data_IF_467888615476
#
_entry.id   IF_467888615476
#
_cell.length_a   1.000
_cell.length_b   1.000
_cell.length_c   1.000
_cell.angle_alpha   90.00
_cell.angle_beta   90.00
_cell.angle_gamma   90.00
#
_symmetry.space_group_name_H-M   'P 1'
#
loop_
_entity.id
_entity.type
_entity.pdbx_description
1 polymer ?
#
# COMPACT_ATOMS: atom_id res chain seq x y z
N UNK A 1 13.42 -35.01 20.51
CA UNK A 1 12.26 -34.30 20.20
C UNK A 1 12.88 -33.06 19.07
N UNK A 2 12.22 -32.48 18.44
CA UNK A 2 12.59 -30.84 17.03
C UNK A 2 12.36 -29.99 17.90
N UNK A 3 13.25 -28.93 18.07
CA UNK A 3 13.64 -27.12 18.57
C UNK A 3 12.24 -26.71 17.75
N UNK A 4 11.85 -25.78 18.19
CA UNK A 4 10.77 -24.98 18.00
C UNK A 4 11.45 -24.34 16.73
N UNK A 5 12.85 -23.89 16.47
CA UNK A 5 13.68 -23.05 15.42
C UNK A 5 13.61 -24.22 14.55
N UNK A 6 13.93 -26.30 14.48
CA UNK A 6 14.12 -26.78 13.92
C UNK A 6 12.63 -26.83 12.98
N UNK A 7 11.45 -26.85 13.94
CA UNK A 7 9.84 -27.13 12.90
C UNK A 7 9.79 -25.83 12.22
N UNK A 8 10.33 -24.83 12.85
CA UNK A 8 9.80 -23.19 11.99
C UNK A 8 10.86 -23.46 10.80
N UNK A 9 12.13 -23.90 10.82
CA UNK A 9 12.41 -24.03 9.48
C UNK A 9 12.31 -25.20 8.57
N UNK A 10 11.97 -25.98 8.73
CA UNK A 10 11.18 -27.33 7.98
C UNK A 10 9.90 -26.77 7.40
N UNK A 11 9.08 -25.81 8.01
CA UNK A 11 7.74 -25.40 7.44
C UNK A 11 8.12 -24.24 6.33
N UNK A 12 9.40 -23.24 7.05
CA UNK A 12 9.65 -22.56 6.06
C UNK A 12 10.09 -23.11 4.74
N UNK A 13 11.43 -24.10 4.37
CA UNK A 13 11.80 -24.91 3.55
C UNK A 13 10.60 -25.59 2.84
N UNK A 14 9.64 -25.35 3.46
CA UNK A 14 8.17 -25.66 2.50
C UNK A 14 7.22 -25.05 2.25
N UNK A 15 7.70 -23.71 2.67
CA UNK A 15 7.28 -22.28 2.26
C UNK A 15 7.80 -21.74 0.84
N UNK A 16 8.94 -21.87 0.88
CA UNK A 16 10.23 -21.95 -0.43
C UNK A 16 10.05 -22.29 -1.20
N UNK A 17 9.76 -23.92 -1.02
CA UNK A 17 9.28 -24.74 -2.24
C UNK A 17 8.16 -23.99 -3.18
N UNK A 18 7.06 -24.03 -2.09
CA UNK A 18 5.71 -23.27 -3.03
C UNK A 18 6.10 -22.09 -3.48
N UNK A 19 6.51 -21.16 -3.05
CA UNK A 19 6.92 -19.86 -3.63
C UNK A 19 7.31 -19.63 -4.83
N UNK A 20 8.60 -21.11 -4.83
CA UNK A 20 9.23 -21.26 -6.42
C UNK A 20 8.24 -21.95 -7.11
N UNK A 21 7.57 -22.64 -6.98
CA UNK A 21 6.32 -23.13 -8.08
C UNK A 21 5.10 -21.85 -8.39
N UNK A 22 5.02 -21.45 -7.44
CA UNK A 22 4.16 -20.40 -7.52
C UNK A 22 4.90 -18.86 -8.79
N UNK A 23 6.12 -18.46 -8.41
CA UNK A 23 7.00 -17.69 -9.06
C UNK A 23 7.37 -18.40 -10.69
N UNK A 24 7.43 -19.52 -10.78
CA UNK A 24 7.73 -20.26 -11.60
C UNK A 24 5.78 -20.65 -12.71
N UNK A 25 5.07 -20.88 -12.67
CA UNK A 25 4.00 -20.55 -13.05
C UNK A 25 3.34 -18.57 -13.84
N UNK A 26 4.29 -17.92 -12.62
CA UNK A 26 4.01 -16.44 -12.76
C UNK A 26 4.49 -16.46 -14.23
N UNK A 27 5.93 -16.79 -14.20
CA UNK A 27 6.90 -16.40 -15.46
C UNK A 27 6.56 -17.00 -16.72
N UNK A 28 5.84 -18.14 -16.47
CA UNK A 28 4.95 -19.05 -17.45
C UNK A 28 4.33 -18.24 -18.50
N UNK A 29 3.34 -17.56 -17.06
CA UNK A 29 2.04 -17.02 -17.84
C UNK A 29 2.72 -15.66 -18.21
N UNK A 30 3.54 -15.05 -17.81
CA UNK A 30 4.34 -14.17 -18.79
C UNK A 30 4.54 -14.23 -19.99
N UNK A 31 5.27 -15.56 -20.02
CA UNK A 31 6.28 -15.72 -21.38
C UNK A 31 4.90 -16.02 -22.68
N UNK A 32 3.63 -16.86 -22.01
CA UNK A 32 3.00 -17.33 -22.93
C UNK A 32 2.05 -16.00 -23.59
N UNK A 33 1.72 -14.53 -22.56
CA UNK A 33 1.32 -13.55 -22.88
C UNK A 33 1.70 -12.78 -24.28
N UNK A 34 3.38 -12.80 -23.83
CA UNK A 34 3.96 -12.16 -24.99
C UNK A 34 4.16 -12.62 -26.69
N UNK A 35 3.73 -13.56 -26.02
CA UNK A 35 3.14 -13.97 -27.99
C UNK A 35 2.35 -14.08 -28.92
N UNK A 36 1.29 -13.46 -28.47
CA UNK A 36 0.36 -13.03 -29.28
C UNK A 36 -1.11 -13.80 -28.71
N UNK A 37 -1.86 -12.59 -27.95
CA UNK A 37 -2.93 -14.13 -27.18
C UNK A 37 -3.21 -14.76 -28.32
N UNK A 38 -3.71 -16.46 -28.13
CA UNK A 38 -4.56 -16.93 -27.95
C UNK A 38 -5.47 -17.24 -27.06
N UNK A 39 -6.96 -16.51 -27.10
CA UNK A 39 -7.82 -16.27 -26.54
C UNK A 39 -8.70 -17.61 -25.84
N UNK A 40 -8.41 -18.48 -26.56
CA UNK A 40 -8.79 -20.33 -26.18
C UNK A 40 -8.10 -20.81 -25.21
N UNK A 41 -6.64 -20.45 -24.80
CA UNK A 41 -6.09 -20.92 -23.81
C UNK A 41 -6.64 -20.34 -21.83
N UNK A 42 -7.34 -19.15 -22.24
CA UNK A 42 -8.23 -18.65 -20.93
C UNK A 42 -9.47 -20.23 -20.86
N UNK A 43 -9.79 -20.76 -21.70
CA UNK A 43 -10.58 -21.88 -21.70
C UNK A 43 -9.87 -23.99 -21.45
N UNK A 44 -8.82 -23.43 -22.00
CA UNK A 44 -7.90 -25.03 -21.88
C UNK A 44 -7.57 -25.32 -20.81
N UNK A 45 -7.00 -24.87 -19.72
CA UNK A 45 -6.17 -24.73 -18.58
C UNK A 45 -7.22 -25.47 -17.75
N UNK A 46 -8.75 -25.56 -17.56
CA UNK A 46 -10.11 -26.03 -17.13
C UNK A 46 -9.71 -27.23 -16.61
N UNK A 47 -9.51 -28.47 -17.47
CA UNK A 47 -9.57 -29.55 -17.79
C UNK A 47 -9.67 -30.58 -16.48
N UNK A 48 -8.68 -30.04 -15.68
CA UNK A 48 -8.22 -31.00 -14.89
C UNK A 48 -8.09 -30.72 -12.93
N UNK A 49 -8.78 -30.75 -12.58
CA UNK A 49 -9.37 -31.04 -11.34
C UNK A 49 -11.12 -31.26 -10.57
N UNK A 50 -11.68 -31.89 -11.63
CA UNK A 50 -13.00 -32.97 -11.09
C UNK A 50 -12.05 -33.60 -10.31
N UNK A 51 -12.32 -33.60 -8.84
CA UNK A 51 -12.41 -34.25 -7.59
C UNK A 51 -12.08 -33.89 -6.21
N UNK A 52 -13.40 -33.30 -6.45
CA UNK A 52 -13.99 -33.41 -4.92
C UNK A 52 -15.69 -32.48 -5.31
N UNK A 53 -16.51 -33.01 -5.44
CA UNK A 53 -17.60 -32.98 -5.58
C UNK A 53 -18.56 -32.37 -6.93
N UNK A 54 -18.84 -33.52 -7.59
CA UNK A 54 -19.87 -33.26 -8.94
C UNK A 54 -21.28 -32.97 -8.97
N UNK A 55 -22.06 -32.55 -10.31
CA UNK A 55 -21.63 -32.14 -11.85
C UNK A 55 -22.26 -31.11 -12.00
N UNK A 56 -21.53 -30.30 -12.79
CA UNK A 56 -22.46 -29.61 -13.89
C UNK A 56 -21.61 -28.08 -14.75
N UNK A 57 -20.87 -27.71 -16.11
CA UNK A 57 -21.11 -26.98 -16.70
C UNK A 57 -20.55 -25.67 -16.73
N UNK A 58 -19.77 -25.48 -16.92
CA UNK A 58 -18.74 -24.28 -18.23
C UNK A 58 -17.37 -24.07 -17.61
N UNK A 59 -16.74 -23.43 -18.27
CA UNK A 59 -15.64 -23.56 -18.67
C UNK A 59 -14.18 -22.64 -18.99
N UNK A 60 -14.57 -21.35 -17.41
CA UNK A 60 -13.19 -20.52 -17.19
C UNK A 60 -12.38 -20.20 -16.01
N UNK A 61 -11.50 -21.04 -15.60
CA UNK A 61 -11.48 -20.71 -14.18
C UNK A 61 -9.97 -21.15 -13.60
N UNK A 62 -8.65 -22.08 -14.39
CA UNK A 62 -8.21 -22.67 -13.72
C UNK A 62 -6.33 -22.22 -13.32
N UNK A 63 -6.23 -21.47 -14.24
CA UNK A 63 -4.43 -20.61 -14.21
C UNK A 63 -4.46 -20.04 -13.03
N UNK A 64 -5.80 -19.39 -12.54
CA UNK A 64 -5.21 -19.10 -11.26
C UNK A 64 -5.78 -19.79 -9.84
N UNK A 65 -6.47 -21.17 -10.76
CA UNK A 65 -6.74 -21.97 -9.36
C UNK A 65 -5.48 -22.75 -8.37
N UNK A 66 -4.50 -23.23 -9.43
CA UNK A 66 -3.42 -23.84 -9.15
C UNK A 66 -2.76 -22.45 -8.82
N UNK A 67 -2.30 -21.46 -8.59
CA UNK A 67 -1.95 -20.27 -8.15
C UNK A 67 -2.42 -20.07 -6.48
N UNK A 68 -3.34 -19.72 -6.75
CA UNK A 68 -4.82 -20.00 -5.61
C UNK A 68 -4.25 -20.90 -4.64
N UNK A 69 -4.10 -22.20 -4.70
CA UNK A 69 -3.78 -23.49 -3.99
C UNK A 69 -2.14 -23.09 -3.60
N UNK A 70 -1.44 -22.88 -4.34
CA UNK A 70 0.00 -22.53 -4.16
C UNK A 70 0.20 -21.43 -3.33
N UNK A 71 -0.61 -20.64 -3.19
CA UNK A 71 -0.14 -19.48 -2.49
C UNK A 71 -1.20 -19.70 -0.67
N UNK A 72 -2.46 -20.15 -1.12
CA UNK A 72 -2.64 -20.62 0.40
C UNK A 72 -2.06 -22.09 1.07
N UNK A 73 -1.18 -22.51 0.11
CA UNK A 73 -0.04 -23.80 0.83
C UNK A 73 1.36 -22.48 1.64
N UNK A 74 1.24 -21.46 0.85
CA UNK A 74 2.72 -20.54 1.14
C UNK A 74 2.41 -19.91 2.08
N UNK A 75 1.01 -19.84 2.25
CA UNK A 75 0.48 -18.84 3.40
C UNK A 75 0.49 -19.33 4.33
N UNK A 76 0.36 -20.90 4.46
CA UNK A 76 -0.31 -21.47 5.57
C UNK A 76 1.32 -21.88 6.53
N UNK A 77 2.69 -22.29 5.59
CA UNK A 77 3.15 -22.72 5.77
C UNK A 77 4.30 -21.30 6.26
N UNK A 78 4.20 -19.83 5.72
CA UNK A 78 4.82 -18.93 6.40
C UNK A 78 3.72 -18.48 7.96
N UNK A 79 2.38 -19.17 8.07
CA UNK A 79 1.96 -18.48 9.51
C UNK A 79 2.36 -19.60 10.30
N UNK A 80 2.88 -21.09 10.30
CA UNK A 80 3.52 -21.87 10.79
C UNK A 80 5.11 -21.78 10.81
N UNK A 81 6.20 -21.32 10.65
CA UNK A 81 6.93 -20.58 10.39
C UNK A 81 6.84 -19.25 11.35
N UNK A 82 6.39 -18.51 11.48
CA UNK A 82 6.16 -17.06 12.15
C UNK A 82 5.73 -17.44 13.62
N UNK A 83 5.27 -18.17 13.44
CA UNK A 83 4.14 -18.50 15.15
C UNK A 83 4.68 -19.71 16.01
N UNK A 84 5.48 -20.40 14.95
CA UNK A 84 6.62 -21.26 15.82
C UNK A 84 8.06 -20.97 16.60
N UNK A 85 8.27 -19.92 15.63
CA UNK A 85 9.89 -19.08 16.13
C UNK A 85 9.81 -17.66 15.18
N UNK A 86 8.99 -16.88 16.11
CA UNK A 86 9.17 -15.28 15.21
C UNK A 86 10.35 -14.47 15.22
N UNK A 87 11.40 -15.30 15.86
CA UNK A 87 13.03 -14.96 15.60
C UNK A 87 13.61 -15.14 14.02
N UNK A 88 13.44 -16.17 14.10
CA UNK A 88 13.49 -16.70 13.14
C UNK A 88 13.34 -16.62 11.81
N UNK A 89 11.24 -16.35 11.72
CA UNK A 89 10.80 -15.76 10.86
C UNK A 89 10.85 -14.93 10.47
N UNK A 90 11.90 -13.42 10.97
CA UNK A 90 12.04 -12.16 11.08
C UNK A 90 13.83 -12.47 10.08
N UNK A 91 14.21 -13.15 10.67
CA UNK A 91 16.15 -13.69 10.48
C UNK A 91 15.53 -13.80 8.68
N UNK A 92 14.79 -15.11 8.03
CA UNK A 92 14.49 -15.50 7.16
C UNK A 92 14.13 -14.70 6.11
N UNK A 93 13.48 -13.17 6.96
CA UNK A 93 12.74 -11.98 5.70
C UNK A 93 11.66 -12.66 5.39
N UNK A 94 11.26 -13.73 5.96
CA UNK A 94 9.33 -14.53 5.82
C UNK A 94 9.04 -13.83 5.32
N UNK A 95 8.20 -12.94 5.98
CA UNK A 95 6.97 -11.20 5.48
C UNK A 95 7.24 -10.93 4.60
N UNK A 96 8.20 -10.50 3.86
CA UNK A 96 8.91 -9.72 2.39
C UNK A 96 9.04 -10.86 1.26
N UNK A 97 9.51 -11.73 1.73
CA UNK A 97 9.36 -13.81 0.64
C UNK A 97 7.47 -13.25 0.45
N UNK A 98 6.77 -13.30 1.35
CA UNK A 98 5.14 -13.37 0.83
C UNK A 98 4.76 -12.67 0.59
N UNK A 99 5.65 -11.17 0.65
CA UNK A 99 4.48 -9.85 0.60
C UNK A 99 4.98 -10.04 -1.11
N UNK A 100 5.85 -9.82 -1.50
CA UNK A 100 6.89 -10.06 -2.77
C UNK A 100 5.89 -10.90 -3.41
N UNK A 101 5.65 -12.15 -3.58
CA UNK A 101 4.84 -13.19 -4.21
C UNK A 101 3.76 -12.30 -4.24
N UNK A 102 2.27 -11.79 -3.22
CA UNK A 102 1.20 -10.94 -3.37
C UNK A 102 1.74 -9.88 -4.62
N UNK A 103 2.21 -9.06 -4.16
CA UNK A 103 2.47 -8.05 -5.06
C UNK A 103 3.16 -8.25 -6.55
N UNK A 104 3.63 -9.28 -6.90
CA UNK A 104 3.89 -9.94 -8.02
C UNK A 104 2.65 -10.64 -9.02
N UNK A 105 1.73 -11.42 -8.64
CA UNK A 105 0.46 -11.34 -8.58
C UNK A 105 -0.21 -10.38 -8.82
N UNK A 106 -0.21 -9.77 -8.23
CA UNK A 106 -1.08 -7.94 -8.21
C UNK A 106 -0.65 -7.74 -9.62
N UNK A 107 0.67 -7.53 -9.82
CA UNK A 107 1.19 -6.96 -10.76
C UNK A 107 1.12 -7.73 -12.36
N UNK A 108 0.74 -9.01 -12.46
CA UNK A 108 0.22 -10.26 -13.38
C UNK A 108 -1.57 -9.96 -13.55
N UNK A 109 -2.22 -9.39 -12.43
CA UNK A 109 -3.54 -9.20 -12.79
C UNK A 109 -3.97 -7.82 -13.40
N UNK A 110 -2.96 -6.73 -12.60
CA UNK A 110 -2.91 -5.11 -13.77
C UNK A 110 -2.44 -5.28 -14.73
N UNK A 111 -1.28 -6.25 -15.13
CA UNK A 111 -0.50 -6.11 -16.64
C UNK A 111 -2.00 -6.66 -17.68
N UNK A 112 -2.65 -7.86 -17.25
CA UNK A 112 -3.47 -8.92 -18.00
C UNK A 112 -4.83 -7.74 -18.22
N UNK A 113 -5.19 -7.13 -17.20
CA UNK A 113 -6.55 -6.21 -17.15
C UNK A 113 -6.17 -5.17 -17.98
N UNK A 114 -5.02 -4.38 -17.91
CA UNK A 114 -4.56 -3.41 -18.84
C UNK A 114 -4.69 -3.45 -20.65
N UNK A 115 -4.43 -4.86 -20.78
CA UNK A 115 -4.44 -5.48 -21.98
C UNK A 115 -5.49 -5.57 -22.63
N UNK A 116 -7.08 -5.71 -21.34
CA UNK A 116 -8.53 -6.32 -21.80
C UNK A 116 -9.28 -4.96 -21.75
N UNK A 117 -8.82 -3.70 -21.22
CA UNK A 117 -9.17 -2.25 -21.19
C UNK A 117 -10.01 -2.17 -22.49
N UNK A 118 -9.28 -2.14 -23.79
CA UNK A 118 -9.68 -1.84 -25.16
C UNK A 118 -10.20 -3.00 -26.20
N UNK A 119 -10.02 -4.16 -25.20
CA UNK A 119 -10.74 -5.41 -25.89
C UNK A 119 -12.11 -5.46 -25.87
N UNK A 120 -12.58 -6.36 -27.70
CA UNK A 120 -14.29 -6.76 -27.19
C UNK A 120 -14.15 -7.74 -26.43
N UNK A 121 -13.82 -8.69 -25.86
CA UNK A 121 -13.79 -9.52 -24.61
C UNK A 121 -14.09 -9.21 -23.38
N UNK A 122 -15.65 -8.76 -23.51
CA UNK A 122 -16.60 -8.57 -22.69
C UNK A 122 -16.53 -9.40 -21.34
N UNK A 123 -16.43 -10.64 -21.89
CA UNK A 123 -16.88 -11.78 -20.72
C UNK A 123 -15.36 -12.04 -20.12
N UNK A 124 -14.38 -12.40 -20.74
CA UNK A 124 -13.11 -12.47 -20.19
C UNK A 124 -12.66 -11.32 -19.30
N UNK A 125 -12.88 -9.97 -19.64
CA UNK A 125 -12.80 -8.75 -18.64
C UNK A 125 -13.24 -9.18 -17.56
N UNK A 126 -14.59 -9.43 -17.71
CA UNK A 126 -15.69 -9.60 -16.27
C UNK A 126 -15.37 -10.86 -15.61
N UNK A 127 -14.78 -12.05 -16.17
CA UNK A 127 -13.86 -12.78 -15.47
C UNK A 127 -12.90 -12.75 -14.40
N UNK A 128 -11.69 -12.22 -15.06
CA UNK A 128 -10.95 -11.35 -15.01
C UNK A 128 -10.93 -10.36 -13.43
N UNK A 129 -11.82 -9.64 -13.69
CA UNK A 129 -11.99 -8.38 -12.88
C UNK A 129 -12.65 -9.26 -11.27
N UNK A 130 -13.70 -10.12 -11.62
CA UNK A 130 -14.27 -11.12 -11.06
C UNK A 130 -13.09 -11.57 -9.82
N UNK A 131 -12.42 -11.75 -10.52
CA UNK A 131 -11.21 -13.25 -9.76
C UNK A 131 -9.97 -12.25 -9.37
N UNK A 132 -9.48 -11.17 -9.68
CA UNK A 132 -9.24 -10.14 -9.29
C UNK A 132 -9.71 -9.67 -7.61
N UNK A 133 -10.77 -9.18 -7.36
CA UNK A 133 -11.41 -8.92 -6.49
C UNK A 133 -11.75 -10.08 -5.92
N UNK A 134 -11.51 -10.80 -6.20
CA UNK A 134 -11.49 -12.32 -5.30
C UNK A 134 -9.99 -12.01 -4.35
N UNK A 135 -8.96 -12.36 -5.12
CA UNK A 135 -7.63 -12.21 -4.72
C UNK A 135 -7.15 -11.08 -3.68
N UNK A 136 -7.54 -9.98 -4.07
CA UNK A 136 -7.57 -8.92 -2.80
C UNK A 136 -8.46 -9.12 -1.70
N UNK A 137 -9.45 -9.54 -1.60
CA UNK A 137 -10.31 -9.77 -0.59
C UNK A 137 -9.73 -10.77 0.34
N UNK A 138 -9.60 -12.13 -0.21
CA UNK A 138 -8.67 -13.04 0.03
C UNK A 138 -7.16 -12.43 0.96
N UNK A 139 -6.71 -11.74 -0.06
CA UNK A 139 -5.49 -11.08 0.90
C UNK A 139 -5.53 -10.66 2.27
N UNK A 140 -6.46 -9.41 2.10
CA UNK A 140 -7.10 -8.83 2.69
C UNK A 140 -7.24 -9.67 3.88
N UNK A 141 -8.39 -10.39 4.16
CA UNK A 141 -8.56 -11.13 5.03
C UNK A 141 -7.49 -11.84 6.09
N UNK A 142 -6.97 -12.68 4.70
CA UNK A 142 -5.65 -13.60 5.42
C UNK A 142 -4.67 -12.63 6.76
N UNK A 143 -4.00 -11.27 6.05
CA UNK A 143 -3.40 -10.16 6.70
C UNK A 143 -4.62 -9.52 7.69
N UNK A 144 -5.22 -9.63 7.78
CA UNK A 144 -6.54 -9.19 8.94
C UNK A 144 -6.10 -10.45 10.25
N UNK A 145 -6.42 -11.41 9.29
CA UNK A 145 -6.14 -12.47 10.12
C UNK A 145 -4.85 -12.64 11.20
N UNK A 146 -3.99 -12.26 10.37
CA UNK A 146 -2.40 -12.39 10.60
C UNK A 146 -2.51 -11.41 12.19
N UNK A 147 -2.83 -9.97 12.04
CA UNK A 147 -2.97 -9.09 13.20
C UNK A 147 -3.97 -9.38 14.17
N UNK A 148 -4.73 -10.18 13.86
CA UNK A 148 -5.89 -11.06 15.07
C UNK A 148 -4.76 -11.54 15.57
N UNK A 149 -3.94 -12.61 15.08
CA UNK A 149 -3.32 -13.47 15.78
C UNK A 149 -2.41 -13.09 16.57
N UNK A 150 -1.47 -12.01 15.85
CA UNK A 150 -0.62 -11.32 16.53
C UNK A 150 -1.15 -10.69 18.06
N UNK A 151 -2.22 -9.83 17.67
CA UNK A 151 -2.96 -9.60 19.05
C UNK A 151 -3.53 -9.95 20.22
N UNK A 152 -3.46 -11.66 19.75
CA UNK A 152 -4.01 -12.37 20.82
C UNK A 152 -2.93 -13.35 21.47
N UNK A 153 -1.86 -13.93 20.28
CA UNK A 153 -0.55 -14.30 21.23
C UNK A 153 0.12 -13.38 22.15
N UNK A 154 0.60 -11.97 21.46
CA UNK A 154 1.48 -11.10 22.18
C UNK A 154 0.45 -10.09 23.24
N UNK A 155 0.78 -10.13 24.38
CA UNK A 155 -0.38 -9.15 24.51
C UNK A 155 0.59 -7.92 25.36
N UNK A 156 0.40 -7.18 23.89
CA UNK A 156 0.59 -5.61 23.23
C UNK A 156 -0.61 -4.53 23.18
N UNK A 157 -0.57 -3.76 24.06
CA UNK A 157 -1.76 -3.02 23.91
C UNK A 157 -2.03 -1.96 22.53
N UNK A 158 -0.99 -1.46 21.29
CA UNK A 158 -1.65 -1.35 20.26
C UNK A 158 -1.66 -2.08 19.22
N UNK A 159 -1.48 -3.63 19.51
CA UNK A 159 -2.03 -4.38 18.75
C UNK A 159 -3.26 -4.99 19.06
N UNK A 160 -3.51 -4.71 20.09
CA UNK A 160 -5.57 -4.64 20.79
C UNK A 160 -6.10 -3.37 20.14
N UNK A 161 -5.60 -2.52 20.28
CA UNK A 161 -6.30 -1.28 19.59
C UNK A 161 -5.93 -1.29 18.30
N UNK A 162 -5.46 -1.83 17.35
CA UNK A 162 -4.60 -2.10 16.06
C UNK A 162 -6.37 -3.35 15.70
N UNK A 163 -6.39 -4.28 16.30
CA UNK A 163 -7.01 -5.23 15.75
C UNK A 163 -8.78 -4.44 15.93
N UNK A 164 -8.94 -4.08 16.95
CA UNK A 164 -10.32 -3.09 17.13
C UNK A 164 -10.36 -1.67 15.97
N UNK A 165 -9.44 -1.34 15.61
CA UNK A 165 -9.66 -0.57 14.91
C UNK A 165 -9.76 -1.00 13.10
N UNK A 166 -9.17 -2.37 12.78
CA UNK A 166 -9.92 -3.01 11.43
C UNK A 166 -10.30 -3.86 11.59
N UNK A 167 -11.30 -3.87 13.31
CA UNK A 167 -12.72 -4.85 12.99
C UNK A 167 -12.42 -6.00 12.72
N UNK A 168 -11.49 -6.94 13.28
CA UNK A 168 -11.24 -7.72 13.77
C UNK A 168 -11.64 -8.22 14.94
N UNK A 169 -12.75 -9.44 15.62
CA UNK A 169 -13.10 -9.87 16.81
C UNK A 169 -11.71 -10.32 17.44
N UNK A 170 -11.51 -10.01 18.72
CA UNK A 170 -10.69 -10.80 19.65
C UNK A 170 -10.71 -12.23 19.50
N UNK A 171 -9.82 -12.85 19.89
CA UNK A 171 -9.59 -13.91 19.67
C UNK A 171 -8.31 -14.40 21.11
N UNK A 172 -8.59 -15.65 21.92
CA UNK A 172 -8.05 -16.18 22.74
C UNK A 172 -7.07 -16.79 22.05
N UNK A 173 -5.91 -17.36 23.07
CA UNK A 173 -4.73 -17.69 22.77
C UNK A 173 -4.18 -18.39 23.70
N UNK A 174 -4.76 -19.66 23.90
CA UNK A 174 -3.61 -20.98 24.91
C UNK A 174 -2.20 -20.43 25.12
N UNK A 175 -1.85 -19.98 23.77
CA UNK A 175 -0.48 -19.54 23.92
C UNK A 175 0.08 -18.57 23.96
N UNK A 176 -0.63 -17.61 24.66
CA UNK A 176 -0.70 -16.11 25.13
C UNK A 176 0.78 -15.98 26.10
N UNK A 177 2.03 -14.80 25.36
CA UNK A 177 2.67 -14.39 26.13
C UNK A 177 2.89 -13.13 26.86
N UNK A 178 2.86 -13.57 27.79
CA UNK A 178 2.92 -11.96 28.84
C UNK A 178 4.01 -12.33 30.04
N UNK A 179 4.20 -11.72 30.44
CA UNK A 179 5.11 -10.46 29.90
C UNK A 179 5.68 -10.44 28.43
N UNK A 180 5.66 -9.51 27.33
CA UNK A 180 6.69 -10.25 26.44
C UNK A 180 7.95 -9.15 26.38
N UNK A 181 8.87 -10.17 25.96
CA UNK A 181 10.32 -9.49 25.83
C UNK A 181 10.44 -8.13 25.50
N UNK A 182 11.10 -7.20 25.46
CA UNK A 182 11.74 -6.07 24.71
C UNK A 182 11.61 -5.93 23.41
N UNK A 183 12.80 -7.19 22.99
CA UNK A 183 13.20 -7.12 21.63
C UNK A 183 12.27 -8.48 21.03
N UNK A 184 11.74 -8.34 21.04
CA UNK A 184 10.32 -9.45 20.69
C UNK A 184 9.22 -8.59 20.37
N UNK A 185 8.75 -7.70 21.44
CA UNK A 185 7.72 -6.74 21.10
C UNK A 185 8.08 -5.68 20.36
N UNK A 186 9.52 -5.15 19.94
CA UNK A 186 9.68 -4.52 18.90
C UNK A 186 9.72 -5.37 17.32
N UNK A 187 10.08 -6.50 17.49
CA UNK A 187 9.59 -7.14 16.15
C UNK A 187 8.28 -7.51 15.69
N UNK A 188 7.52 -7.80 16.76
CA UNK A 188 6.04 -7.89 16.30
C UNK A 188 5.49 -6.22 16.04
N UNK A 189 5.59 -5.40 16.49
CA UNK A 189 5.26 -3.83 16.36
C UNK A 189 5.83 -3.97 15.06
N UNK A 190 7.21 -4.11 14.61
CA UNK A 190 7.12 -3.89 13.12
C UNK A 190 6.64 -4.37 12.56
N UNK A 191 6.12 -5.97 12.61
CA UNK A 191 5.73 -6.58 11.11
C UNK A 191 4.28 -6.49 11.76
N UNK A 192 3.46 -5.96 12.81
CA UNK A 192 2.27 -5.39 12.60
C UNK A 192 2.24 -4.03 11.69
N UNK A 193 3.22 -3.20 12.21
CA UNK A 193 3.17 -1.85 11.12
C UNK A 193 3.50 -2.56 9.60
N UNK A 194 4.27 -2.83 9.36
CA UNK A 194 4.57 -3.54 7.88
C UNK A 194 2.95 -4.35 7.42
N UNK A 195 2.32 -5.10 8.32
CA UNK A 195 1.54 -5.47 7.61
C UNK A 195 0.18 -4.52 7.60
N UNK A 196 -0.12 -3.50 8.38
CA UNK A 196 -0.96 -2.41 7.89
C UNK A 196 -0.83 -1.62 6.67
N UNK A 197 0.65 -1.76 6.49
CA UNK A 197 1.12 -0.99 5.34
C UNK A 197 0.33 -1.97 4.03
N UNK A 198 0.49 -2.91 4.18
CA UNK A 198 0.09 -4.07 3.11
C UNK A 198 -1.43 -4.09 3.31
N UNK A 199 -2.01 -4.45 4.03
CA UNK A 199 -3.38 -4.18 3.89
C UNK A 199 -4.01 -2.82 3.47
N UNK A 200 -3.88 -1.65 3.71
CA UNK A 200 -3.34 -0.13 2.84
C UNK A 200 -3.16 -0.16 1.87
N UNK A 201 -2.21 -1.21 1.23
CA UNK A 201 -1.88 -1.09 -0.52
C UNK A 201 -3.07 -1.73 -0.78
N UNK A 202 -3.48 -3.32 -0.69
CA UNK A 202 -4.63 -4.15 -1.01
C UNK A 202 -5.62 -3.55 -1.19
N UNK A 203 -6.09 -2.41 -0.04
CA UNK A 203 -7.11 -1.35 -0.16
C UNK A 203 -7.17 -0.75 -1.28
N UNK A 204 -6.07 0.26 -1.45
CA UNK A 204 -5.73 0.96 -2.49
C UNK A 204 -5.91 0.01 -3.55
N UNK A 205 -5.14 -1.02 -4.07
CA UNK A 205 -5.28 -1.91 -4.76
C UNK A 205 -6.90 -2.24 -5.95
N UNK A 206 -8.32 -2.40 -4.39
CA UNK A 206 -9.34 -2.70 -4.81
C UNK A 206 -9.42 -1.40 -5.29
N UNK A 207 -9.74 -0.14 -4.74
CA UNK A 207 -10.30 0.97 -4.94
C UNK A 207 -9.66 1.20 -6.46
N UNK A 208 -8.95 1.36 -6.89
CA UNK A 208 -8.00 1.48 -8.57
C UNK A 208 -8.68 0.28 -9.05
N UNK A 209 -9.35 -0.64 -8.70
CA UNK A 209 -9.57 -2.13 -9.82
C UNK A 209 -11.21 -1.83 -10.03
N UNK A 210 -11.91 -1.01 -9.32
CA UNK A 210 -12.89 -0.81 -9.20
C UNK A 210 -13.29 0.39 -10.00
N UNK A 211 -14.66 0.09 -11.11
CA UNK A 211 -15.61 1.13 -12.08
C UNK A 211 -16.13 1.98 -10.82
N UNK A 212 -16.48 2.20 -9.83
CA UNK A 212 -17.22 2.84 -9.46
C UNK A 212 -16.29 3.32 -7.89
N UNK A 213 -17.14 4.17 -7.19
CA UNK A 213 -16.86 5.41 -6.40
C UNK A 213 -16.51 4.88 -4.95
N UNK A 214 -16.02 4.16 -4.59
CA UNK A 214 -15.50 3.29 -3.62
C UNK A 214 -14.73 4.46 -4.00
N UNK A 215 -14.14 5.05 -2.79
CA UNK A 215 -13.50 6.13 -1.68
C UNK A 215 -12.02 5.05 -1.57
N UNK A 216 -10.78 6.03 -0.88
CA UNK A 216 -9.66 5.51 -0.42
C UNK A 216 -9.60 5.25 1.16
N UNK A 217 -11.07 5.94 1.67
CA UNK A 217 -10.69 5.60 3.37
C UNK A 217 -10.12 4.82 3.96
N UNK A 218 -10.66 3.59 3.70
CA UNK A 218 -10.14 2.22 3.87
C UNK A 218 -8.74 1.88 3.94
N UNK A 219 -8.59 2.55 2.88
CA UNK A 219 -6.89 2.49 2.91
C UNK A 219 -6.03 3.32 4.15
N UNK A 220 -6.75 4.66 3.99
CA UNK A 220 -6.17 5.85 4.81
C UNK A 220 -6.25 5.41 6.07
N UNK A 221 -7.48 4.96 6.49
CA UNK A 221 -7.21 4.52 8.01
C UNK A 221 -6.51 2.84 8.32
N UNK A 222 -6.06 2.00 7.49
CA UNK A 222 -5.00 1.28 7.65
C UNK A 222 -3.66 2.18 7.75
N UNK A 223 -3.28 2.79 6.76
CA UNK A 223 -1.62 4.01 6.90
C UNK A 223 -2.17 4.56 8.12
N UNK A 224 -2.99 5.37 8.67
CA UNK A 224 -3.38 6.03 9.92
C UNK A 224 -2.82 4.95 11.27
N UNK A 225 -3.50 4.16 11.45
CA UNK A 225 -3.05 3.04 12.10
C UNK A 225 -1.13 2.50 12.02
N UNK A 226 -0.90 2.57 11.00
CA UNK A 226 0.51 2.17 10.62
C UNK A 226 1.40 3.30 10.94
N UNK A 227 1.44 4.39 10.81
CA UNK A 227 1.60 5.80 11.58
C UNK A 227 1.56 5.57 12.75
N UNK A 228 0.17 5.44 13.95
CA UNK A 228 0.66 5.16 15.47
C UNK A 228 1.31 3.83 15.70
N UNK A 229 1.44 2.80 14.92
CA UNK A 229 2.93 1.85 15.50
C UNK A 229 3.88 2.17 15.45
N UNK A 230 4.27 3.25 14.13
CA UNK A 230 5.53 3.81 14.05
C UNK A 230 5.62 5.26 13.66
N UNK A 231 5.20 5.93 14.22
CA UNK A 231 4.79 7.62 14.38
C UNK A 231 6.42 7.93 14.04
N UNK A 232 7.41 7.75 13.72
CA UNK A 232 8.95 8.00 13.39
C UNK A 232 9.24 7.73 11.99
N UNK A 233 8.40 6.95 11.54
CA UNK A 233 8.40 6.08 9.98
C UNK A 233 8.19 6.91 8.93
N UNK A 234 8.39 7.44 8.22
CA UNK A 234 7.85 8.06 6.70
C UNK A 234 7.18 6.83 5.90
N UNK A 235 7.23 5.76 6.20
CA UNK A 235 6.58 4.67 5.01
C UNK A 235 4.73 4.77 5.02
N UNK A 236 4.30 5.39 6.37
CA UNK A 236 2.90 5.41 6.65
C UNK A 236 2.01 6.98 5.56
N UNK A 237 2.91 7.77 6.15
CA UNK A 237 2.74 9.57 5.08
C UNK A 237 3.13 9.08 3.74
N UNK A 238 4.21 8.29 3.36
CA UNK A 238 4.25 7.77 1.83
C UNK A 238 3.16 7.78 1.48
N UNK A 239 2.68 6.64 2.04
CA UNK A 239 1.37 5.55 1.34
C UNK A 239 0.42 6.56 1.43
N UNK A 240 -0.37 7.57 2.15
CA UNK A 240 -0.90 8.23 2.36
C UNK A 240 -0.49 9.48 0.62
N UNK A 241 0.56 9.87 0.89
CA UNK A 241 0.66 10.99 -0.66
C UNK A 241 1.16 10.38 -1.61
N UNK A 242 0.72 8.62 -1.53
CA UNK A 242 0.34 7.88 -3.25
C UNK A 242 -1.27 7.72 -3.27
N UNK A 243 -2.24 7.45 -2.14
CA UNK A 243 -3.29 7.37 -2.41
C UNK A 243 -3.88 9.65 -2.78
N UNK A 244 -3.27 10.32 -2.42
CA UNK A 244 -3.80 11.62 -2.90
C UNK A 244 -3.02 11.86 -4.25
N UNK A 245 -2.32 11.58 -4.77
CA UNK A 245 -1.86 11.26 -6.07
C UNK A 245 -2.47 10.90 -7.00
N UNK A 246 -3.36 9.33 -6.73
CA UNK A 246 -4.17 9.50 -7.26
C UNK A 246 -5.81 9.66 -7.52
N UNK A 247 -5.64 10.81 -6.49
CA UNK A 247 -6.92 11.94 -6.63
C UNK A 247 -6.84 13.04 -7.13
N UNK A 248 -5.51 13.47 -7.29
CA UNK A 248 -5.23 14.64 -7.64
C UNK A 248 -5.51 15.67 -6.61
N UNK A 249 -5.02 15.72 -5.30
CA UNK A 249 -4.89 16.31 -4.29
C UNK A 249 -3.46 16.86 -3.96
N UNK A 250 -3.21 18.02 -4.66
CA UNK A 250 -1.50 18.45 -4.59
C UNK A 250 -1.39 18.62 -3.44
N UNK A 251 -1.96 19.84 -2.33
CA UNK A 251 -1.91 20.05 -0.98
C UNK A 251 -1.15 18.43 -0.04
N UNK A 252 -2.03 17.71 -0.23
CA UNK A 252 -2.12 16.63 0.26
C UNK A 252 -0.91 15.85 -0.30
N UNK A 253 -0.79 15.96 -1.51
CA UNK A 253 0.64 15.21 -2.12
C UNK A 253 2.12 15.43 -1.40
N UNK A 254 1.72 16.94 -1.22
CA UNK A 254 3.18 18.14 -0.90
C UNK A 254 3.05 17.67 0.41
N UNK A 255 2.64 17.29 1.39
CA UNK A 255 2.08 17.87 2.43
C UNK A 255 2.54 16.21 3.28
N UNK A 256 2.02 14.99 2.56
CA UNK A 256 2.71 13.93 2.78
C UNK A 256 3.80 13.53 2.36
N UNK A 257 4.65 13.74 1.55
CA UNK A 257 5.72 13.71 1.38
C UNK A 257 6.54 13.99 1.83
N UNK A 258 6.59 15.84 2.50
CA UNK A 258 7.42 16.40 3.32
C UNK A 258 6.93 15.62 4.62
N UNK A 259 6.03 15.16 4.82
CA UNK A 259 5.98 14.03 6.25
C UNK A 259 6.74 13.21 6.52
N UNK A 260 6.33 12.19 5.25
CA UNK A 260 7.15 11.26 4.87
C UNK A 260 9.43 10.93 4.78
N UNK A 261 9.79 12.98 4.92
CA UNK A 261 11.15 13.25 4.55
C UNK A 261 11.23 13.57 5.69
N UNK A 262 10.99 14.83 6.36
CA UNK A 262 11.27 14.70 7.17
C UNK A 262 11.20 14.50 8.85
N UNK A 263 11.32 13.01 8.73
CA UNK A 263 10.85 12.18 10.14
C UNK A 263 12.45 11.42 10.61
N UNK A 264 12.17 10.93 11.71
CA UNK A 264 13.55 10.10 11.72
C UNK A 264 14.09 9.17 10.98
N UNK A 265 13.39 8.13 10.70
CA UNK A 265 13.07 6.92 10.08
C UNK A 265 12.53 7.53 7.76
N UNK A 266 13.12 8.16 7.50
CA UNK A 266 12.48 8.69 6.38
C UNK A 266 12.47 7.56 5.07
N UNK A 267 11.41 7.80 4.17
CA UNK A 267 10.92 7.22 3.34
C UNK A 267 11.70 7.17 1.84
N UNK A 268 12.81 6.60 1.35
CA UNK A 268 13.60 6.30 0.83
C UNK A 268 13.65 7.36 -1.10
N UNK A 269 11.83 6.96 -1.49
CA UNK A 269 11.55 7.64 -2.44
C UNK A 269 10.78 8.74 -1.94
N UNK A 270 11.16 9.41 -0.79
CA UNK A 270 10.07 10.83 -0.48
C UNK A 270 10.28 11.73 -1.20
N UNK A 271 11.29 12.03 -1.19
CA UNK A 271 11.79 12.71 -1.64
C UNK A 271 11.82 13.27 -3.36
N UNK A 272 12.21 12.17 -3.97
CA UNK A 272 12.07 11.90 -5.12
C UNK A 272 10.61 12.01 -5.86
N UNK A 273 9.45 11.25 -5.21
CA UNK A 273 8.40 11.31 -5.06
C UNK A 273 7.33 13.01 -5.46
N UNK A 274 7.80 13.90 -4.47
CA UNK A 274 7.86 15.54 -4.32
C UNK A 274 8.70 16.05 -5.42
N UNK A 275 9.43 15.65 -5.73
CA UNK A 275 10.23 16.21 -6.88
C UNK A 275 9.31 16.55 -8.29
N UNK A 276 9.22 14.91 -8.77
CA UNK A 276 7.95 14.87 -9.86
C UNK A 276 6.86 15.78 -9.73
N UNK A 277 6.43 15.47 -8.29
CA UNK A 277 4.94 16.70 -8.08
C UNK A 277 5.28 18.04 -8.12
N UNK A 278 6.32 18.39 -8.02
CA UNK A 278 6.78 19.87 -8.06
C UNK A 278 7.05 19.80 -9.49
N UNK A 279 7.61 19.47 -10.11
CA UNK A 279 7.91 19.52 -11.66
C UNK A 279 6.15 19.30 -12.19
N UNK A 280 5.34 18.22 -11.80
CA UNK A 280 4.04 18.43 -12.69
C UNK A 280 3.15 19.74 -12.88
N UNK A 281 3.33 20.27 -11.88
CA UNK A 281 3.11 21.55 -11.35
C UNK A 281 3.54 22.45 -11.97
N UNK A 282 4.32 22.60 -12.63
CA UNK A 282 5.45 23.54 -13.80
C UNK A 282 4.83 23.63 -15.05
N UNK A 283 4.20 22.46 -15.57
CA UNK A 283 3.67 21.98 -16.70
C UNK A 283 2.34 22.87 -17.28
N UNK A 284 2.31 23.82 -18.81
CA UNK A 284 1.25 24.50 -18.75
C UNK A 284 -0.03 23.79 -19.00
N UNK A 285 -0.51 22.52 -19.39
CA UNK A 285 -0.84 21.67 -19.86
C UNK A 285 -1.09 19.92 -19.21
N UNK A 286 -1.07 20.26 -17.76
CA UNK A 286 -1.67 19.20 -17.18
C UNK A 286 -3.68 18.84 -17.47
N UNK A 287 -3.67 18.59 -18.20
CA UNK A 287 -5.02 18.10 -18.14
C UNK A 287 -6.16 17.86 -16.97
N UNK A 288 -5.52 17.15 -15.74
CA UNK A 288 -5.48 16.87 -14.93
C UNK A 288 -6.06 18.56 -13.62
N UNK A 289 -5.19 19.06 -13.81
CA UNK A 289 -5.42 20.61 -13.24
C UNK A 289 -5.99 21.23 -13.47
N UNK A 290 -6.90 21.46 -14.60
CA UNK A 290 -8.08 22.11 -15.07
C UNK A 290 -9.24 21.40 -14.75
N UNK A 291 -9.95 20.58 -14.16
CA UNK A 291 -10.82 20.00 -13.54
C UNK A 291 -11.12 19.91 -11.81
N UNK A 292 -10.12 20.48 -11.69
CA UNK A 292 -9.93 20.17 -9.41
C UNK A 292 -9.65 21.72 -9.19
N UNK A 293 -9.41 23.08 -9.88
CA UNK A 293 -10.32 24.26 -9.33
C UNK A 293 -11.79 24.23 -9.62
N UNK A 294 -12.46 23.85 -8.61
CA UNK A 294 -13.76 24.44 -8.64
C UNK A 294 -14.12 25.20 -7.99
N UNK A 295 -13.38 25.97 -6.90
CA UNK A 295 -13.45 26.74 -5.51
C UNK A 295 -12.30 27.08 -5.53
N UNK A 296 -12.53 28.30 -4.83
CA UNK A 296 -11.38 29.54 -4.26
C UNK A 296 -10.12 29.00 -3.25
N UNK A 297 -10.57 28.03 -2.63
CA UNK A 297 -10.13 27.11 -1.78
C UNK A 297 -8.93 26.17 -2.52
N UNK A 298 -9.74 25.68 -3.57
CA UNK A 298 -8.76 24.95 -4.39
C UNK A 298 -7.33 25.83 -5.40
N UNK A 299 -8.05 26.73 -5.54
CA UNK A 299 -7.09 28.09 -6.77
C UNK A 299 -5.99 28.74 -5.30
N UNK A 300 -6.58 28.73 -4.09
CA UNK A 300 -5.80 28.83 -2.79
C UNK A 300 -4.36 27.73 -2.62
N UNK A 301 -5.00 26.45 -2.33
CA UNK A 301 -4.17 25.44 -2.50
C UNK A 301 -3.15 25.04 -3.26
N UNK A 302 -3.52 25.45 -4.74
CA UNK A 302 -2.45 25.46 -6.05
C UNK A 302 -1.46 26.69 -5.73
N UNK A 303 -1.59 27.73 -5.32
CA UNK A 303 -0.83 28.60 -5.32
C UNK A 303 0.20 28.65 -4.40
N UNK A 304 -0.05 27.96 -2.85
CA UNK A 304 0.61 27.40 -1.83
C UNK A 304 1.59 26.59 -2.69
N UNK A 305 1.25 25.41 -3.58
CA UNK A 305 1.56 24.10 -3.80
C UNK A 305 2.78 24.76 -4.72
N UNK A 306 2.51 25.97 -5.11
CA UNK A 306 3.40 26.54 -6.90
C UNK A 306 4.80 27.11 -6.20
N UNK A 307 3.87 28.23 -4.93
CA UNK A 307 4.87 28.48 -4.59
C UNK A 307 5.92 27.65 -3.77
N UNK A 308 5.76 26.78 -3.10
CA UNK A 308 6.75 25.71 -2.41
C UNK A 308 7.48 25.07 -3.77
N UNK A 309 7.13 24.67 -5.11
CA UNK A 309 8.12 24.10 -6.04
C UNK A 309 9.04 25.24 -6.46
N UNK A 310 8.52 26.44 -6.16
CA UNK A 310 9.53 27.54 -6.58
C UNK A 310 10.74 27.70 -5.57
N UNK A 311 10.30 27.73 -4.66
CA UNK A 311 11.02 27.64 -3.42
C UNK A 311 12.27 26.65 -3.33
N UNK A 312 11.62 25.36 -3.46
CA UNK A 312 12.36 24.32 -3.83
C UNK A 312 13.66 24.44 -4.81
N UNK A 313 13.38 24.81 -6.22
CA UNK A 313 13.74 24.92 -7.47
C UNK A 313 15.02 25.92 -6.85
N UNK A 314 15.07 26.99 -6.20
CA UNK A 314 16.22 27.66 -5.31
C UNK A 314 16.13 29.40 -6.56
N UNK A 315 15.67 29.19 -7.28
CA UNK A 315 15.83 30.31 -8.35
C UNK A 315 15.11 31.32 -8.35
N UNK A 316 15.47 32.94 -8.16
CA UNK A 316 14.81 33.87 -8.26
C UNK A 316 13.93 33.91 -9.65
N UNK A 317 12.26 34.24 -9.38
CA UNK A 317 11.17 34.33 -10.19
C UNK A 317 10.67 35.87 -10.16
N UNK A 318 10.52 36.40 -11.26
CA UNK A 318 9.67 37.98 -11.12
C UNK A 318 8.81 38.29 -10.13
N UNK A 319 8.04 36.86 -10.35
CA UNK A 319 6.20 37.36 -9.70
C UNK A 319 6.37 37.01 -7.83
N UNK A 320 7.31 36.50 -7.92
CA UNK A 320 7.80 36.29 -6.04
C UNK A 320 7.17 37.23 -5.14
N UNK A 321 7.45 38.21 -5.12
CA UNK A 321 6.47 39.46 -4.07
C UNK A 321 5.12 39.74 -4.18
N UNK A 322 4.39 39.13 -5.49
CA UNK A 322 3.33 39.44 -6.16
C UNK A 322 2.19 37.77 -5.44
N UNK A 323 3.38 36.74 -5.91
CA UNK A 323 2.84 35.13 -5.58
C UNK A 323 2.21 35.38 -3.61
N UNK A 324 3.71 35.78 -3.01
CA UNK A 324 3.88 35.44 -1.33
C UNK A 324 2.99 36.52 -0.94
N UNK A 325 2.79 37.64 -1.21
CA UNK A 325 1.79 38.85 -1.11
C UNK A 325 0.01 37.67 -1.52
N UNK A 326 -0.35 37.58 -2.46
CA UNK A 326 -1.87 37.03 -2.45
C UNK A 326 -1.80 35.79 -1.68
N UNK A 327 -0.62 34.68 -1.40
CA UNK A 327 -0.84 33.57 -0.78
C UNK A 327 -0.85 34.05 0.93
N UNK A 328 -0.27 35.14 1.40
CA UNK A 328 -0.32 36.25 2.51
C UNK A 328 -1.52 36.61 2.81
N UNK A 329 -2.09 37.55 1.95
CA UNK A 329 -3.72 37.91 2.17
C UNK A 329 -4.54 36.20 2.60
N UNK A 330 -4.68 35.22 1.40
CA UNK A 330 -5.53 33.94 1.33
C UNK A 330 -5.29 33.48 2.84
N UNK A 331 -3.81 33.18 3.25
CA UNK A 331 -3.90 32.66 4.87
C UNK A 331 -4.92 33.20 5.79
N UNK A 332 -4.52 35.12 5.63
CA UNK A 332 -4.68 35.76 6.99
C UNK A 332 -6.69 35.88 6.48
N UNK A 333 -7.51 35.49 5.48
CA UNK A 333 -8.74 35.22 5.38
C UNK A 333 -9.23 33.97 5.64
N UNK A 334 -8.61 32.73 5.38
CA UNK A 334 -8.71 31.82 5.26
C UNK A 334 -8.50 30.90 7.50
N UNK A 335 -7.40 31.69 7.96
CA UNK A 335 -7.71 32.42 9.22
C UNK A 335 -9.26 32.07 10.49
N UNK A 336 -9.54 33.28 9.43
CA UNK A 336 -10.89 33.50 9.72
C UNK A 336 -12.53 32.39 9.61
N UNK A 337 -11.87 31.47 8.67
CA UNK A 337 -13.19 30.53 8.40
C UNK A 337 -12.68 29.26 9.03
N UNK A 338 -13.50 28.80 10.03
CA UNK A 338 -13.23 27.50 10.90
C UNK A 338 -13.17 26.18 9.97
N UNK A 339 -13.85 25.53 8.77
CA UNK A 339 -13.56 25.07 8.01
C UNK A 339 -12.16 24.57 7.04
N UNK A 340 -10.89 25.89 7.15
CA UNK A 340 -10.03 25.80 7.08
C UNK A 340 -8.70 25.45 8.05
N UNK A 341 -9.04 25.10 8.98
CA UNK A 341 -8.51 24.87 9.77
C UNK A 341 -7.52 23.69 9.52
N UNK A 342 -8.11 23.03 9.19
CA UNK A 342 -7.15 21.42 8.52
C UNK A 342 -6.32 21.78 7.49
N UNK A 343 -6.29 22.81 6.48
CA UNK A 343 -5.71 22.78 5.49
C UNK A 343 -4.54 24.07 6.19
N UNK A 344 -4.70 24.93 7.09
CA UNK A 344 -3.69 25.89 7.58
C UNK A 344 -2.48 25.06 8.16
N UNK A 345 -3.14 23.95 8.76
CA UNK A 345 -2.56 23.30 9.71
C UNK A 345 -1.63 22.59 8.86
N UNK A 346 -2.29 22.23 7.70
CA UNK A 346 -1.28 21.14 6.64
C UNK A 346 0.01 22.03 5.85
N UNK A 347 -0.59 23.54 5.85
CA UNK A 347 0.32 24.32 5.06
C UNK A 347 1.86 24.87 6.16
N UNK A 348 1.01 24.88 7.62
CA UNK A 348 1.97 25.20 8.22
C UNK A 348 3.10 24.50 8.40
N UNK A 349 2.66 22.95 8.23
CA UNK A 349 3.80 21.96 8.54
C UNK A 349 4.64 21.47 7.70
N UNK A 350 3.94 22.00 6.45
CA UNK A 350 4.91 22.45 4.96
C UNK A 350 5.64 23.51 4.94
N UNK A 351 5.83 24.42 5.68
CA UNK A 351 6.51 25.27 5.67
C UNK A 351 7.44 24.80 6.76
N UNK A 352 6.97 24.44 7.95
CA UNK A 352 8.35 23.82 8.80
C UNK A 352 8.98 22.49 7.41
N UNK A 353 8.40 22.09 7.26
CA UNK A 353 9.44 20.66 6.76
C UNK A 353 10.09 21.06 5.64
N UNK A 354 9.81 22.05 4.97
CA UNK A 354 10.39 22.34 4.18
C UNK A 354 12.10 22.95 4.49
N UNK A 355 11.85 24.16 5.30
CA UNK A 355 12.75 24.84 6.06
C UNK A 355 13.90 23.94 6.14
N UNK A 356 13.59 23.01 7.37
CA UNK A 356 14.42 22.10 7.59
C UNK A 356 14.72 21.06 6.82
N UNK A 357 14.82 20.99 5.90
CA UNK A 357 14.66 20.02 4.07
C UNK A 357 16.14 21.18 4.17
N UNK A 358 15.48 22.68 4.04
CA UNK A 358 16.37 23.41 3.05
C UNK A 358 17.77 23.87 3.96
N UNK A 359 17.32 23.67 4.96
CA UNK A 359 18.86 24.23 6.05
C UNK A 359 19.60 22.97 6.34
N UNK A 360 19.06 21.52 6.70
CA UNK A 360 19.57 20.40 6.81
C UNK A 360 20.62 20.73 5.51
N UNK A 361 20.44 20.82 3.97
CA UNK A 361 20.17 20.47 2.70
C UNK A 361 22.23 21.28 2.55
N UNK A 362 22.03 22.48 3.25
CA UNK A 362 22.88 23.84 3.15
C UNK A 362 23.59 23.78 4.23
N UNK A 363 23.65 23.38 5.37
CA UNK A 363 24.50 22.94 6.07
C UNK A 363 25.48 21.76 5.69
N UNK A 364 24.90 20.81 4.91
CA UNK A 364 25.65 19.58 4.29
C UNK A 364 26.39 20.22 2.95
N UNK A 365 26.07 20.98 2.56
CA UNK A 365 26.83 21.25 1.70
C UNK A 365 27.92 22.91 1.98
#
# INVERSE_FOLDING_TARGET
MATATSQASQYWHQALKMRKHLLKHLEKLQAETTLGIDISQFEAIEGLLEKYTQPMRSLACFGFAFLTQCLIRFRLAFVHTIFLDFAYAVKENSEEALWTSHTSINTEYRRIQSRLKHSSHTVERRKLEKSYNNFLRVAQKFYKGYIQRLAARYDVPELRRVAQGIDVEQMDSVDQISPIPAKLQAMVLKSCHSTLLRIGDLSRYRTQARHKNSGYETALTYYSLAHHIKPHSGYAHHQMGIVHLDQGNHLDIVYHFYRAWAVESPHPNAQSNLELEFKSLQLPNSSKSRHNAATAQDAFSMWFVRLHALFYKGEKFHQQAELEGEIMHRLEMACHIEKSTNTLLKMALVNMSAHHIAATNYAGS
#
